data_IF_899203645059
#
_entry.id   IF_899203645059
#
_cell.length_a   1.000
_cell.length_b   1.000
_cell.length_c   1.000
_cell.angle_alpha   90.00
_cell.angle_beta   90.00
_cell.angle_gamma   90.00
#
_symmetry.space_group_name_H-M   'P 1'
#
loop_
_entity.id
_entity.type
_entity.pdbx_description
1 polymer ?
#
# COMPACT_ATOMS: atom_id res chain seq x y z
N UNK A 1 -11.31 -8.16 -6.91
CA UNK A 1 -11.64 -7.07 -8.24
C UNK A 1 -11.86 -8.00 -9.28
N UNK A 2 -13.33 -7.83 -10.42
CA UNK A 2 -13.11 -8.76 -11.84
C UNK A 2 -12.51 -7.85 -12.77
N UNK A 3 -11.94 -8.90 -13.80
CA UNK A 3 -12.06 -8.30 -15.35
C UNK A 3 -13.09 -9.08 -16.15
N UNK A 4 -13.65 -8.15 -16.50
CA UNK A 4 -15.22 -9.20 -17.17
C UNK A 4 -14.91 -8.61 -18.57
N UNK A 5 -15.68 -9.87 -19.57
CA UNK A 5 -15.70 -9.29 -20.78
C UNK A 5 -14.29 -9.74 -21.64
N UNK A 6 -13.61 -10.19 -21.06
CA UNK A 6 -12.60 -10.59 -21.13
C UNK A 6 -12.02 -11.53 -22.85
N UNK A 7 -10.92 -11.46 -23.50
CA UNK A 7 -10.86 -12.26 -24.22
C UNK A 7 -9.87 -13.37 -24.27
N UNK A 8 -9.89 -13.58 -23.31
CA UNK A 8 -8.82 -14.62 -22.53
C UNK A 8 -9.06 -16.00 -22.46
N UNK A 9 -10.48 -16.59 -22.96
CA UNK A 9 -10.64 -17.50 -23.77
C UNK A 9 -9.97 -18.31 -25.04
N UNK A 10 -9.97 -16.84 -26.11
CA UNK A 10 -8.99 -16.60 -27.42
C UNK A 10 -7.52 -17.33 -27.34
N UNK A 11 -6.98 -16.49 -26.05
CA UNK A 11 -5.51 -16.65 -25.97
C UNK A 11 -5.30 -17.67 -25.10
N UNK A 12 -6.24 -18.74 -24.26
CA UNK A 12 -5.50 -19.80 -23.82
C UNK A 12 -6.06 -20.82 -25.26
N UNK A 13 -6.86 -21.24 -25.99
CA UNK A 13 -6.69 -21.41 -27.19
C UNK A 13 -5.95 -21.73 -27.94
N UNK A 14 -5.50 -20.10 -28.23
CA UNK A 14 -3.75 -19.85 -29.23
C UNK A 14 -2.53 -20.86 -28.28
N UNK A 15 -2.94 -20.76 -27.03
CA UNK A 15 -1.51 -21.42 -26.86
C UNK A 15 -0.72 -20.32 -26.18
N UNK A 16 -1.61 -19.08 -25.81
CA UNK A 16 -0.91 -17.64 -25.22
C UNK A 16 -1.23 -17.83 -23.37
N UNK A 17 -1.41 -18.90 -23.06
CA UNK A 17 -2.11 -19.27 -21.58
C UNK A 17 -2.67 -18.19 -20.45
N UNK A 18 -2.46 -18.10 -19.75
CA UNK A 18 -3.26 -17.18 -18.86
C UNK A 18 -2.07 -16.65 -17.93
N UNK A 19 -2.37 -15.04 -17.95
CA UNK A 19 -1.93 -14.49 -16.58
C UNK A 19 -2.01 -15.07 -14.92
N UNK A 20 -1.43 -15.10 -14.03
CA UNK A 20 -0.42 -15.73 -13.48
C UNK A 20 -0.64 -14.78 -12.13
N UNK A 21 -0.81 -13.30 -11.98
CA UNK A 21 -1.02 -12.50 -11.54
C UNK A 21 -1.34 -11.17 -11.83
N UNK A 22 -1.65 -9.67 -10.33
CA UNK A 22 -2.34 -8.72 -11.17
C UNK A 22 -1.60 -8.13 -11.61
N UNK A 23 -0.47 -8.17 -11.54
CA UNK A 23 0.92 -7.53 -12.34
C UNK A 23 0.89 -7.45 -13.94
N UNK A 24 1.08 -9.06 -13.82
CA UNK A 24 0.92 -9.89 -15.58
C UNK A 24 -0.53 -9.34 -16.02
N UNK A 25 -1.66 -9.09 -15.20
CA UNK A 25 -2.86 -8.79 -15.76
C UNK A 25 -2.71 -7.66 -16.69
N UNK A 26 -2.48 -6.47 -15.34
CA UNK A 26 -2.25 -5.19 -15.28
C UNK A 26 -1.17 -4.74 -16.92
N UNK A 27 0.14 -5.64 -17.26
CA UNK A 27 1.07 -5.91 -18.24
C UNK A 27 0.39 -6.00 -19.45
N UNK A 28 -0.66 -7.45 -19.54
CA UNK A 28 -0.90 -8.10 -20.88
C UNK A 28 -2.43 -6.65 -21.15
N UNK A 29 -2.99 -6.17 -20.58
CA UNK A 29 -3.82 -4.96 -20.73
C UNK A 29 -2.71 -3.76 -21.40
N UNK A 30 -2.27 -3.47 -20.66
CA UNK A 30 -1.54 -2.39 -21.25
C UNK A 30 -0.31 -2.36 -22.74
N UNK A 31 -0.18 -3.93 -22.82
CA UNK A 31 0.79 -4.25 -23.90
C UNK A 31 -0.59 -4.57 -25.31
N UNK A 32 -1.87 -4.60 -24.80
CA UNK A 32 -3.20 -4.81 -25.46
C UNK A 32 -3.49 -6.27 -26.03
N UNK A 33 -2.58 -7.04 -25.31
CA UNK A 33 -2.31 -8.81 -25.70
C UNK A 33 -4.32 -9.02 -24.80
N UNK A 34 -4.32 -8.58 -23.47
CA UNK A 34 -5.26 -8.92 -23.13
C UNK A 34 -6.38 -7.72 -23.22
N UNK A 35 -7.95 -8.11 -23.66
CA UNK A 35 -8.81 -7.20 -23.35
C UNK A 35 -9.75 -7.26 -22.50
N UNK A 36 -10.04 -6.21 -22.22
CA UNK A 36 -11.47 -6.09 -21.30
C UNK A 36 -12.11 -4.92 -21.20
N UNK A 37 -13.49 -5.64 -20.84
CA UNK A 37 -14.79 -4.64 -21.68
C UNK A 37 -15.11 -4.08 -20.30
N UNK A 38 -15.42 -4.82 -19.05
CA UNK A 38 -15.76 -4.07 -17.98
C UNK A 38 -14.51 -4.57 -16.50
N UNK A 39 -14.08 -3.61 -15.72
CA UNK A 39 -13.24 -3.92 -14.67
C UNK A 39 -14.02 -3.33 -13.42
N UNK A 40 -14.06 -3.81 -12.12
CA UNK A 40 -15.29 -3.96 -11.27
C UNK A 40 -13.95 -3.97 -9.86
N UNK A 41 -13.82 -3.15 -9.13
CA UNK A 41 -13.06 -2.92 -8.13
C UNK A 41 -13.87 -3.41 -6.69
N UNK A 42 -13.60 -3.46 -5.78
CA UNK A 42 -14.22 -3.54 -4.41
C UNK A 42 -12.81 -3.25 -3.46
N UNK A 43 -13.69 -2.19 -2.43
CA UNK A 43 -12.68 -2.14 -1.16
C UNK A 43 -12.94 -2.72 -0.26
N UNK A 44 -13.79 -3.62 0.00
CA UNK A 44 -14.12 -4.44 1.01
C UNK A 44 -15.37 -5.85 0.97
N UNK A 45 -15.53 -6.47 1.52
CA UNK A 45 -16.29 -7.65 0.40
C UNK A 45 -16.83 -7.78 -0.42
N UNK A 46 -16.78 -9.07 -1.42
CA UNK A 46 -17.24 -8.92 -2.59
C UNK A 46 -18.90 -9.25 -2.50
N UNK A 47 -19.24 -8.28 -3.07
CA UNK A 47 -20.86 -8.43 -3.09
C UNK A 47 -21.26 -9.24 -4.32
N UNK A 48 -22.57 -10.19 -3.93
CA UNK A 48 -22.93 -11.28 -4.46
C UNK A 48 -22.33 -11.42 -6.24
N UNK A 49 -21.85 -11.71 -6.69
CA UNK A 49 -21.23 -11.52 -7.68
C UNK A 49 -21.37 -12.30 -9.07
N UNK A 50 -22.34 -12.41 -9.81
CA UNK A 50 -22.45 -13.39 -11.35
C UNK A 50 -20.33 -13.09 -12.25
N UNK A 51 -19.97 -14.26 -12.51
CA UNK A 51 -19.15 -14.07 -13.44
C UNK A 51 -19.26 -15.37 -14.50
N UNK A 52 -19.38 -14.91 -15.95
CA UNK A 52 -19.13 -15.37 -17.02
C UNK A 52 -17.93 -16.18 -17.58
N UNK A 53 -18.08 -17.19 -18.51
CA UNK A 53 -16.95 -17.75 -18.91
C UNK A 53 -15.83 -16.69 -19.69
N UNK A 54 -14.84 -17.12 -19.40
CA UNK A 54 -13.51 -15.82 -19.71
C UNK A 54 -13.70 -14.39 -18.74
N UNK A 55 -14.12 -14.54 -17.57
CA UNK A 55 -14.17 -13.88 -16.80
C UNK A 55 -13.04 -14.22 -15.76
N UNK A 56 -11.87 -12.81 -15.16
CA UNK A 56 -11.25 -13.13 -14.38
C UNK A 56 -11.55 -12.60 -13.11
N UNK A 57 -11.22 -13.32 -11.87
CA UNK A 57 -11.41 -13.00 -10.65
C UNK A 57 -9.88 -12.81 -9.95
N UNK A 58 -10.04 -11.50 -9.26
CA UNK A 58 -8.62 -11.55 -8.70
C UNK A 58 -8.88 -11.47 -7.43
N UNK A 59 -8.39 -12.19 -6.12
CA UNK A 59 -8.65 -11.82 -4.96
C UNK A 59 -7.45 -11.72 -4.02
N UNK A 60 -6.97 -10.21 -3.55
CA UNK A 60 -6.34 -10.10 -3.00
C UNK A 60 -6.36 -10.05 -1.31
N UNK A 61 -5.11 -11.17 -0.63
CA UNK A 61 -5.48 -12.05 0.80
C UNK A 61 -4.21 -10.15 1.09
N UNK A 62 -4.64 -9.89 2.58
CA UNK A 62 -4.82 -8.88 3.05
C UNK A 62 -2.97 -9.80 3.67
N UNK A 63 -2.10 -8.96 3.67
CA UNK A 63 -0.78 -9.22 4.45
C UNK A 63 -0.73 -8.68 5.46
N UNK A 64 0.34 -9.16 6.25
CA UNK A 64 0.61 -8.70 7.83
C UNK A 64 1.35 -7.76 7.97
N UNK A 65 2.01 -6.52 8.73
CA UNK A 65 2.67 -5.57 9.06
C UNK A 65 3.91 -6.16 8.81
N UNK A 66 5.20 -5.34 8.88
CA UNK A 66 6.33 -5.57 8.97
C UNK A 66 7.09 -5.19 10.32
N UNK A 67 8.22 -5.64 10.24
CA UNK A 67 9.36 -5.12 11.56
C UNK A 67 10.64 -4.17 10.66
N UNK A 68 10.86 -3.36 11.58
CA UNK A 68 12.15 -2.55 11.45
C UNK A 68 12.03 -1.70 10.39
N UNK A 69 13.23 -0.77 10.70
CA UNK A 69 13.72 0.07 9.55
C UNK A 69 13.60 -0.44 7.93
N UNK A 70 12.67 0.18 6.87
CA UNK A 70 12.82 -0.94 5.68
C UNK A 70 14.45 -0.78 5.20
N UNK A 71 15.25 0.57 5.62
CA UNK A 71 16.60 0.78 5.25
C UNK A 71 17.26 -0.26 6.17
N UNK A 72 17.22 -0.68 6.93
CA UNK A 72 18.29 -1.70 7.61
C UNK A 72 17.90 -3.84 7.05
N UNK A 73 16.92 -3.14 6.21
CA UNK A 73 17.09 -4.73 5.60
C UNK A 73 18.33 -5.29 4.92
N UNK A 74 18.54 -6.54 5.33
CA UNK A 74 19.63 -7.41 4.68
C UNK A 74 19.45 -7.46 2.93
N UNK A 75 20.70 -6.73 2.02
CA UNK A 75 20.54 -7.02 0.63
C UNK A 75 20.36 -8.38 0.11
N UNK A 76 21.06 -9.25 0.76
CA UNK A 76 21.01 -10.64 0.56
C UNK A 76 19.89 -10.67 -0.37
N UNK A 77 19.28 -10.84 1.35
CA UNK A 77 17.52 -11.61 1.41
C UNK A 77 16.39 -10.32 0.34
N UNK A 78 16.76 -8.91 0.11
CA UNK A 78 16.10 -8.46 -1.01
C UNK A 78 16.75 -8.95 -2.17
N UNK A 79 18.08 -9.78 -3.03
CA UNK A 79 18.16 -10.13 -4.07
C UNK A 79 16.84 -11.51 -4.14
N UNK A 80 16.78 -12.09 -2.84
CA UNK A 80 15.93 -12.88 -3.37
C UNK A 80 14.77 -12.84 -2.97
N UNK A 81 14.07 -12.26 -3.00
CA UNK A 81 12.49 -11.30 -2.46
C UNK A 81 12.55 -10.74 -4.08
N UNK A 82 13.41 -10.01 -5.23
CA UNK A 82 13.57 -9.98 -6.19
C UNK A 82 13.30 -10.82 -7.08
N UNK A 83 14.10 -12.07 -6.99
CA UNK A 83 14.45 -12.85 -8.14
C UNK A 83 13.30 -13.48 -7.74
N UNK A 84 12.00 -13.52 -6.29
CA UNK A 84 10.96 -14.68 -5.95
C UNK A 84 9.65 -13.48 -6.61
N UNK A 85 10.18 -12.35 -6.91
CA UNK A 85 8.71 -11.50 -7.35
C UNK A 85 8.11 -11.07 -6.25
N UNK A 86 8.00 -10.67 -4.92
CA UNK A 86 7.24 -10.83 -4.01
C UNK A 86 7.26 -8.90 -3.00
N UNK A 87 8.08 -8.55 -3.81
CA UNK A 87 8.10 -6.98 -3.78
C UNK A 87 8.89 -6.76 -5.28
N UNK A 88 8.39 -5.57 -5.61
CA UNK A 88 8.70 -5.21 -6.93
C UNK A 88 9.69 -3.95 -6.82
N UNK A 89 10.94 -4.14 -7.98
CA UNK A 89 12.38 -3.35 -8.00
C UNK A 89 11.77 -1.87 -7.78
N UNK A 90 11.05 -1.06 -7.95
CA UNK A 90 10.36 0.02 -7.89
C UNK A 90 9.98 0.36 -6.09
N UNK A 91 9.10 -0.35 -5.76
CA UNK A 91 9.09 -0.50 -4.53
C UNK A 91 10.04 -0.62 -3.37
N UNK A 92 11.31 -1.75 -3.45
CA UNK A 92 12.62 -1.58 -2.97
C UNK A 92 13.36 -0.16 -2.88
N UNK A 93 12.94 0.51 -4.55
CA UNK A 93 13.69 1.36 -5.02
C UNK A 93 13.42 2.73 -3.61
N UNK A 94 11.87 2.95 -3.80
CA UNK A 94 11.01 3.73 -3.33
C UNK A 94 11.20 3.78 -1.63
N UNK A 95 11.37 2.71 -0.91
CA UNK A 95 10.73 2.10 0.08
C UNK A 95 11.65 1.87 1.17
N UNK A 96 12.80 0.89 0.64
CA UNK A 96 14.19 0.66 1.17
C UNK A 96 14.95 0.93 0.53
N UNK A 97 15.59 1.98 -0.69
CA UNK A 97 16.00 3.05 -0.96
C UNK A 97 17.43 1.69 -1.88
N UNK A 98 16.95 0.41 -2.29
CA UNK A 98 17.52 -0.47 -2.74
C UNK A 98 17.84 -0.08 -4.10
N UNK A 99 18.74 0.00 -4.75
CA UNK A 99 19.34 -0.09 -6.48
C UNK A 99 19.60 -1.44 -6.41
N UNK A 100 18.71 -2.14 -7.40
CA UNK A 100 19.27 -3.36 -8.07
C UNK A 100 19.06 -3.27 -9.50
N UNK A 101 19.79 -4.19 -10.52
CA UNK A 101 19.44 -4.27 -11.63
C UNK A 101 19.66 -5.86 -11.90
N UNK A 102 18.59 -6.43 -13.28
CA UNK A 102 18.44 -7.80 -13.86
C UNK A 102 19.48 -8.19 -14.67
N UNK A 103 20.11 -9.13 -14.26
CA UNK A 103 21.51 -9.64 -15.54
C UNK A 103 21.16 -11.08 -15.34
N UNK A 104 20.99 -11.66 -16.83
CA UNK A 104 20.98 -13.15 -16.89
C UNK A 104 20.17 -13.84 -16.12
N UNK A 105 18.62 -13.21 -16.00
CA UNK A 105 17.49 -14.09 -15.27
C UNK A 105 17.43 -13.03 -13.84
N UNK A 106 18.56 -12.80 -12.73
CA UNK A 106 18.79 -12.47 -11.56
C UNK A 106 19.15 -11.57 -11.09
N UNK A 107 18.43 -11.17 -9.90
CA UNK A 107 18.80 -9.80 -9.49
C UNK A 107 19.77 -9.98 -8.99
N UNK A 108 20.74 -8.46 -9.28
CA UNK A 108 21.55 -8.04 -8.04
C UNK A 108 21.57 -6.97 -7.85
N UNK A 109 21.98 -6.71 -6.22
CA UNK A 109 21.97 -5.00 -5.64
C UNK A 109 23.07 -4.38 -5.90
N UNK A 110 23.14 -3.41 -6.50
CA UNK A 110 24.40 -2.26 -6.05
C UNK A 110 24.64 -1.65 -4.61
N UNK A 111 25.30 -2.40 -4.07
CA UNK A 111 25.34 -2.36 -2.53
C UNK A 111 25.64 -0.73 -2.24
N UNK A 112 26.79 -0.13 -2.90
CA UNK A 112 26.85 1.10 -2.93
C UNK A 112 26.10 2.10 -3.78
N UNK A 113 25.69 2.09 -4.98
CA UNK A 113 24.40 3.24 -4.81
C UNK A 113 23.06 2.82 -3.92
N UNK A 114 23.13 1.62 -3.47
CA UNK A 114 22.26 1.52 -2.61
C UNK A 114 22.55 1.95 -1.17
N UNK A 115 23.66 2.31 -0.60
CA UNK A 115 24.51 2.96 0.73
C UNK A 115 23.93 4.57 0.21
N UNK A 116 24.56 5.00 -0.88
CA UNK A 116 23.95 6.35 -1.49
C UNK A 116 22.09 6.82 -1.48
N UNK A 117 21.83 5.94 -1.81
CA UNK A 117 20.62 6.33 -2.11
C UNK A 117 19.51 5.95 -0.89
N UNK A 118 20.37 4.94 0.17
CA UNK A 118 19.49 5.11 1.76
C UNK A 118 19.96 6.25 2.76
N UNK A 119 21.50 6.72 2.33
CA UNK A 119 21.96 7.85 2.81
C UNK A 119 20.50 8.90 2.67
N UNK A 120 20.83 9.66 1.06
CA UNK A 120 19.63 10.03 1.00
C UNK A 120 18.07 10.31 1.09
N UNK A 121 17.61 9.17 1.66
CA UNK A 121 16.48 8.94 1.86
C UNK A 121 16.70 9.27 3.89
N UNK A 122 17.35 8.99 4.53
CA UNK A 122 17.51 9.46 5.88
C UNK A 122 17.46 10.88 5.76
N UNK A 123 18.34 11.39 4.90
CA UNK A 123 18.10 12.80 5.08
C UNK A 123 16.94 13.58 4.45
N UNK A 124 16.24 12.90 3.17
CA UNK A 124 14.88 13.29 3.04
C UNK A 124 13.91 13.36 4.43
N UNK A 125 14.23 12.02 4.70
CA UNK A 125 13.47 11.46 6.44
C UNK A 125 13.37 12.60 7.60
N UNK A 126 14.98 13.31 7.91
CA UNK A 126 15.05 14.04 8.80
C UNK A 126 14.43 15.84 7.99
N UNK A 127 14.55 16.30 7.25
CA UNK A 127 14.06 17.50 6.24
C UNK A 127 12.93 17.57 6.46
N UNK A 128 12.27 16.44 6.24
CA UNK A 128 10.54 16.39 6.37
C UNK A 128 9.83 16.30 7.64
N UNK A 129 10.64 16.07 8.41
CA UNK A 129 10.63 15.98 9.66
C UNK A 129 10.51 17.45 10.60
N UNK A 130 9.67 17.20 11.43
CA UNK A 130 9.26 18.21 12.82
C UNK A 130 9.54 17.40 14.24
N UNK A 131 9.25 18.20 15.38
CA UNK A 131 9.52 17.91 16.29
C UNK A 131 8.20 17.66 16.73
N UNK A 132 8.38 16.36 17.56
CA UNK A 132 6.99 16.04 17.80
C UNK A 132 5.95 17.04 19.06
N UNK A 133 6.91 17.86 19.26
CA UNK A 133 5.83 19.15 19.74
C UNK A 133 5.35 20.01 18.59
N UNK A 134 6.07 20.37 17.73
CA UNK A 134 5.13 21.21 16.82
C UNK A 134 4.14 20.15 15.88
N UNK A 135 4.46 19.09 15.86
CA UNK A 135 3.52 18.14 15.07
C UNK A 135 2.04 18.23 15.95
N UNK A 136 2.30 18.21 17.39
CA UNK A 136 1.32 18.00 18.26
C UNK A 136 -0.02 18.99 18.39
N UNK A 137 1.10 20.07 18.27
CA UNK A 137 0.89 21.35 18.36
C UNK A 137 -0.42 21.78 17.42
N UNK A 138 -0.02 21.78 15.92
CA UNK A 138 -0.77 21.58 14.47
C UNK A 138 -1.93 20.63 14.74
N UNK A 139 -1.42 19.45 15.54
CA UNK A 139 -2.87 18.58 14.85
C UNK A 139 -3.73 18.86 16.40
N UNK A 140 -3.42 19.24 17.47
CA UNK A 140 -4.14 19.50 18.29
C UNK A 140 -5.35 20.71 17.57
N UNK A 141 -4.63 21.79 16.87
CA UNK A 141 -5.92 22.64 16.68
C UNK A 141 -6.39 21.83 15.40
N UNK A 142 -6.70 21.14 14.10
CA UNK A 142 -7.05 20.05 13.85
C UNK A 142 -7.96 19.40 15.02
N UNK A 143 -8.06 18.73 15.62
CA UNK A 143 -8.88 18.12 16.82
C UNK A 143 -9.82 19.62 17.23
N UNK A 144 -9.48 20.47 17.98
CA UNK A 144 -10.28 21.73 18.56
C UNK A 144 -11.53 21.88 17.21
N UNK A 145 -10.92 21.95 16.02
CA UNK A 145 -12.02 22.41 15.00
C UNK A 145 -12.93 21.31 14.50
N UNK A 146 -12.76 19.96 15.20
CA UNK A 146 -12.91 18.66 14.95
C UNK A 146 -13.29 18.67 14.00
N UNK A 147 -11.73 18.97 12.49
CA UNK A 147 -11.28 18.52 11.30
C UNK A 147 -10.80 17.32 10.92
N UNK A 148 -11.85 16.53 11.32
CA UNK A 148 -12.25 14.75 11.19
C UNK A 148 -13.14 14.41 9.50
N UNK A 149 -12.32 13.37 9.11
CA UNK A 149 -13.39 12.98 7.77
C UNK A 149 -14.86 12.56 8.66
N UNK A 150 -16.18 12.56 7.84
CA UNK A 150 -17.33 12.05 8.28
C UNK A 150 -17.14 11.14 9.21
N UNK A 151 -16.66 9.81 8.67
CA UNK A 151 -16.24 8.43 9.10
C UNK A 151 -15.57 8.67 10.84
N UNK A 152 -14.41 9.87 10.71
CA UNK A 152 -13.67 9.66 11.86
C UNK A 152 -14.24 11.23 12.76
N UNK A 153 -15.61 11.89 12.46
CA UNK A 153 -16.07 12.25 13.30
C UNK A 153 -17.86 10.89 13.84
N UNK A 154 -18.04 10.41 13.26
CA UNK A 154 -18.74 9.52 13.65
C UNK A 154 -17.83 8.04 15.17
N UNK A 155 -16.67 8.14 14.18
CA UNK A 155 -16.00 7.37 15.80
C UNK A 155 -15.64 7.97 16.54
N UNK A 156 -15.37 9.22 16.45
CA UNK A 156 -14.77 9.93 17.46
C UNK A 156 -16.06 9.89 18.54
N UNK A 157 -17.83 10.48 17.96
CA UNK A 157 -18.46 10.73 18.35
C UNK A 157 -18.93 9.83 19.39
N UNK A 158 -18.85 8.49 19.09
CA UNK A 158 -19.00 6.99 19.84
C UNK A 158 -18.06 6.67 20.91
N UNK A 159 -17.22 6.60 20.41
CA UNK A 159 -15.69 6.13 21.33
C UNK A 159 -15.32 7.46 22.22
N UNK A 160 -15.94 8.31 22.44
CA UNK A 160 -15.66 9.81 23.08
C UNK A 160 -16.77 9.48 24.60
N UNK A 161 -17.72 8.61 24.29
CA UNK A 161 -18.40 8.49 25.09
C UNK A 161 -18.46 7.17 26.43
N UNK A 162 -16.77 6.37 25.52
CA UNK A 162 -15.73 5.87 27.05
C UNK A 162 -15.34 6.63 28.22
N UNK A 163 -15.77 6.51 28.69
CA UNK A 163 -15.22 7.86 29.88
C UNK A 163 -13.55 7.19 29.93
N UNK A 164 -13.10 6.42 30.10
CA UNK A 164 -12.02 6.38 30.09
C UNK A 164 -11.36 6.31 28.94
N UNK A 165 -11.59 6.44 27.79
CA UNK A 165 -10.86 6.91 26.52
C UNK A 165 -11.09 8.46 26.38
N UNK A 166 -12.17 8.76 26.88
CA UNK A 166 -12.47 10.41 26.85
C UNK A 166 -11.39 11.13 27.60
N UNK A 167 -11.26 10.17 29.24
CA UNK A 167 -10.43 11.26 29.82
C UNK A 167 -8.83 11.26 29.55
N UNK A 168 -8.60 9.85 29.01
CA UNK A 168 -7.01 10.29 28.35
C UNK A 168 -7.21 11.05 26.74
N UNK A 169 -7.81 10.71 26.12
CA UNK A 169 -8.07 11.86 25.12
C UNK A 169 -7.81 13.45 25.20
N UNK A 170 -8.98 13.83 25.80
CA UNK A 170 -8.72 15.07 26.50
C UNK A 170 -7.26 16.13 26.87
N UNK A 171 -7.34 14.95 27.94
CA UNK A 171 -5.73 14.95 28.55
C UNK A 171 -4.38 14.91 27.41
N UNK A 172 -4.68 14.06 26.66
CA UNK A 172 -3.52 14.10 25.68
C UNK A 172 -3.70 15.12 24.98
N UNK A 173 -4.59 15.86 24.63
CA UNK A 173 -4.94 16.85 23.29
C UNK A 173 -4.87 18.03 24.13
N UNK A 174 -4.84 18.11 25.45
CA UNK A 174 -5.17 19.56 25.99
C UNK A 174 -6.50 20.12 25.78
N UNK A 175 -8.13 19.38 25.80
CA UNK A 175 -9.23 19.85 25.21
C UNK A 175 -9.55 20.31 26.33
N UNK A 176 -10.62 21.07 26.03
CA UNK A 176 -11.76 21.89 26.84
C UNK A 176 -12.36 20.57 27.52
N UNK A 177 -13.00 20.55 28.99
CA UNK A 177 -13.77 19.40 29.13
C UNK A 177 -15.12 19.53 28.76
N UNK A 178 -15.95 20.08 28.16
CA UNK A 178 -16.66 20.51 27.33
C UNK A 178 -16.53 19.58 25.85
N UNK A 179 -15.66 19.53 25.08
CA UNK A 179 -15.30 19.15 24.09
C UNK A 179 -16.02 17.97 23.72
N UNK A 180 -16.96 17.30 22.53
CA UNK A 180 -17.16 16.89 21.94
C UNK A 180 -17.18 16.78 20.15
N UNK A 181 -17.01 15.65 19.44
CA UNK A 181 -17.01 15.57 18.39
C UNK A 181 -18.30 15.64 17.37
#
# INVERSE_FOLDING_TARGET
MAFQETNIRQLIEAGEGYPSSLAEIQSWIKEGKLKVGKVDVWGGDVPPTYFKDGDIHVFIAGSQGGWGDPLDRDLNLVEKDLDQGWVSPEAYKKVYGVVAQRSDGSWTVDREATARAQQELRQKRKERAYSVKEWWSKERQRVLRQDFSRQGKSLYGDILGYEKFRRQFLSTWQLPEDYAV
#
